data_IF_154750527188
#
_entry.id   IF_154750527188
#
_cell.length_a   1.000
_cell.length_b   1.000
_cell.length_c   1.000
_cell.angle_alpha   90.00
_cell.angle_beta   90.00
_cell.angle_gamma   90.00
#
_symmetry.space_group_name_H-M   'P 1'
#
loop_
_entity.id
_entity.type
_entity.pdbx_description
1 polymer ?
#
# COMPACT_ATOMS: atom_id res chain seq x y z
N UNK A 1 1.26 -24.05 -3.05
CA UNK A 1 2.67 -25.12 -2.18
C UNK A 1 2.59 -25.83 -2.91
N UNK A 2 1.98 -26.48 -3.68
CA UNK A 2 1.78 -27.86 -4.75
C UNK A 2 2.52 -27.31 -6.12
N UNK A 3 1.96 -26.23 -6.90
CA UNK A 3 2.59 -25.91 -7.67
C UNK A 3 4.34 -25.04 -7.58
N UNK A 4 4.65 -24.71 -6.90
CA UNK A 4 5.76 -24.37 -6.01
C UNK A 4 6.89 -25.69 -6.03
N UNK A 5 6.41 -26.98 -5.79
CA UNK A 5 7.26 -28.26 -5.38
C UNK A 5 6.96 -28.88 -6.92
N UNK A 6 6.43 -28.38 -7.35
CA UNK A 6 6.62 -29.32 -8.80
C UNK A 6 6.96 -28.37 -9.66
N UNK A 7 7.73 -27.04 -9.76
CA UNK A 7 8.02 -26.23 -10.41
C UNK A 7 9.66 -26.66 -9.98
N UNK A 8 9.80 -26.43 -8.67
CA UNK A 8 11.17 -26.59 -8.51
C UNK A 8 11.92 -28.24 -8.75
N UNK A 9 11.03 -29.20 -8.63
CA UNK A 9 11.09 -30.18 -8.57
C UNK A 9 11.51 -30.65 -10.55
N UNK A 10 11.05 -30.36 -10.93
CA UNK A 10 10.69 -29.72 -12.66
C UNK A 10 12.21 -29.10 -13.00
N UNK A 11 12.86 -27.89 -12.41
CA UNK A 11 14.03 -27.57 -12.22
C UNK A 11 15.55 -28.30 -11.59
N UNK A 12 15.08 -29.61 -10.72
CA UNK A 12 15.98 -30.28 -10.33
C UNK A 12 16.44 -29.69 -9.22
N UNK A 13 15.76 -29.25 -8.21
CA UNK A 13 16.16 -28.36 -7.03
C UNK A 13 16.00 -29.64 -5.97
N UNK A 14 17.20 -29.09 -4.87
CA UNK A 14 17.39 -30.89 -3.90
C UNK A 14 16.29 -30.44 -3.10
N UNK A 15 15.95 -28.85 -2.83
CA UNK A 15 15.29 -28.56 -1.98
C UNK A 15 13.84 -28.96 -2.04
N UNK A 16 13.25 -29.05 -3.38
CA UNK A 16 12.08 -29.37 -4.04
C UNK A 16 10.69 -30.21 -3.03
N UNK A 17 12.04 -31.19 -2.23
CA UNK A 17 11.57 -32.47 -1.10
C UNK A 17 11.04 -31.44 -0.44
N UNK A 18 11.48 -31.20 0.13
CA UNK A 18 11.20 -30.37 1.61
C UNK A 18 11.31 -28.92 1.49
N UNK A 19 10.77 -27.76 1.12
CA UNK A 19 10.73 -26.76 0.41
C UNK A 19 9.98 -25.88 2.11
N UNK A 20 10.98 -24.98 2.84
CA UNK A 20 10.75 -24.04 4.11
C UNK A 20 10.05 -22.61 3.50
N UNK A 21 10.55 -21.70 4.20
CA UNK A 21 9.73 -20.40 4.44
C UNK A 21 11.02 -19.92 3.86
N UNK A 22 12.23 -19.98 3.83
CA UNK A 22 12.96 -18.82 3.01
C UNK A 22 13.16 -19.18 1.70
N UNK A 23 12.32 -20.50 0.81
CA UNK A 23 12.13 -21.14 -0.51
C UNK A 23 11.32 -20.88 -1.58
N UNK A 24 9.91 -20.01 -0.28
CA UNK A 24 8.66 -19.72 -0.78
C UNK A 24 8.94 -18.80 -1.86
N UNK A 25 9.81 -17.54 -1.35
CA UNK A 25 9.58 -16.56 -2.34
C UNK A 25 10.02 -17.01 -3.23
N UNK A 26 11.84 -17.12 -3.33
CA UNK A 26 12.68 -17.52 -4.21
C UNK A 26 11.54 -18.31 -5.40
N UNK A 27 11.12 -19.17 -5.18
CA UNK A 27 10.33 -20.38 -6.53
C UNK A 27 9.24 -19.81 -7.07
N UNK A 28 8.48 -19.19 -6.33
CA UNK A 28 7.44 -17.89 -6.49
C UNK A 28 7.77 -17.06 -7.67
N UNK A 29 8.95 -16.88 -7.23
CA UNK A 29 9.13 -15.84 -8.45
C UNK A 29 9.34 -16.46 -9.48
N UNK A 30 10.62 -16.89 -9.66
CA UNK A 30 11.01 -18.36 -10.53
C UNK A 30 9.59 -18.73 -11.56
N UNK A 31 8.59 -19.44 -10.56
CA UNK A 31 7.35 -20.28 -11.06
C UNK A 31 6.28 -18.80 -12.29
N UNK A 32 6.83 -16.91 -11.44
CA UNK A 32 5.81 -16.65 -12.18
C UNK A 32 6.69 -15.77 -13.25
N UNK A 33 7.99 -15.37 -13.27
CA UNK A 33 8.93 -15.37 -14.52
C UNK A 33 8.10 -16.57 -15.80
N UNK A 34 8.49 -17.70 -15.25
CA UNK A 34 8.28 -18.74 -16.52
C UNK A 34 6.82 -19.01 -16.57
N UNK A 35 5.53 -18.60 -15.71
CA UNK A 35 4.45 -18.71 -16.21
C UNK A 35 3.82 -17.63 -16.89
N UNK A 36 4.13 -16.44 -16.88
CA UNK A 36 3.72 -15.50 -17.37
C UNK A 36 4.77 -14.38 -18.17
N UNK A 37 5.89 -14.94 -18.27
CA UNK A 37 7.21 -14.11 -19.01
C UNK A 37 7.55 -12.87 -18.61
N UNK A 38 7.37 -12.58 -17.42
CA UNK A 38 8.07 -11.11 -17.07
C UNK A 38 8.66 -11.21 -16.18
N UNK A 39 9.70 -10.20 -15.88
CA UNK A 39 10.73 -10.21 -15.43
C UNK A 39 10.78 -8.97 -14.24
N UNK A 40 10.63 -8.94 -13.18
CA UNK A 40 10.49 -7.46 -12.17
C UNK A 40 11.43 -6.84 -12.80
N UNK A 41 13.10 -6.85 -12.69
CA UNK A 41 14.06 -6.01 -12.85
C UNK A 41 14.05 -5.36 -14.23
N UNK A 42 13.55 -6.14 -15.02
CA UNK A 42 12.75 -5.51 -16.88
C UNK A 42 12.00 -4.54 -16.75
N UNK A 43 11.32 -4.41 -15.96
CA UNK A 43 10.10 -3.94 -15.75
C UNK A 43 10.64 -2.47 -15.18
N UNK A 44 11.31 -2.61 -13.78
CA UNK A 44 12.01 -1.08 -13.36
C UNK A 44 12.02 0.09 -14.00
N UNK A 45 12.61 -0.34 -14.87
CA UNK A 45 12.56 1.07 -15.83
C UNK A 45 11.46 1.82 -16.33
N UNK A 46 10.01 1.23 -16.44
CA UNK A 46 8.97 1.58 -17.04
C UNK A 46 8.08 2.67 -15.52
N UNK A 47 8.75 1.88 -14.46
CA UNK A 47 7.86 2.68 -12.78
C UNK A 47 8.66 3.19 -12.48
N UNK A 48 9.38 4.60 -13.00
CA UNK A 48 10.12 6.00 -12.60
C UNK A 48 8.95 6.43 -11.70
N UNK A 49 9.76 6.69 -10.43
CA UNK A 49 8.76 8.12 -9.42
C UNK A 49 8.24 8.92 -10.13
N UNK A 50 8.52 9.72 -10.33
CA UNK A 50 7.88 10.99 -11.29
C UNK A 50 6.81 10.76 -12.69
N UNK A 51 6.98 9.68 -13.02
CA UNK A 51 6.08 9.26 -13.85
C UNK A 51 4.52 8.72 -13.81
N UNK A 52 5.41 7.76 -11.97
CA UNK A 52 4.00 7.24 -11.49
C UNK A 52 2.94 8.63 -10.90
N UNK A 53 3.99 9.46 -10.13
CA UNK A 53 3.02 11.07 -9.51
C UNK A 53 2.54 11.65 -10.68
N UNK A 54 2.96 11.67 -11.98
CA UNK A 54 2.30 12.69 -12.85
C UNK A 54 0.82 11.72 -13.47
N UNK A 55 1.00 10.39 -13.66
CA UNK A 55 -0.30 9.53 -13.76
C UNK A 55 -1.14 9.48 -12.53
N UNK A 56 -0.77 9.22 -11.59
CA UNK A 56 -1.78 9.35 -10.58
C UNK A 56 -2.14 10.45 -10.15
N UNK A 57 -1.74 11.81 -10.45
CA UNK A 57 -2.32 13.40 -10.67
C UNK A 57 -3.34 13.21 -11.72
N UNK A 58 -3.45 12.67 -12.84
CA UNK A 58 -3.65 12.83 -14.17
C UNK A 58 -5.03 11.71 -13.32
N UNK A 59 -5.12 10.71 -13.15
CA UNK A 59 -6.35 9.76 -12.56
C UNK A 59 -6.69 10.27 -11.58
N UNK A 60 -6.29 11.58 -10.52
CA UNK A 60 -7.48 11.95 -9.45
C UNK A 60 -8.01 13.08 -10.04
N UNK A 61 -7.59 13.72 -11.07
CA UNK A 61 -8.47 14.85 -12.10
C UNK A 61 -9.18 14.12 -12.72
N UNK A 62 -9.24 13.48 -13.22
CA UNK A 62 -10.44 12.71 -14.26
C UNK A 62 -11.44 12.10 -13.36
N UNK A 63 -10.73 11.56 -11.71
CA UNK A 63 -12.01 11.09 -11.25
C UNK A 63 -12.86 12.01 -10.09
N UNK A 64 -12.05 13.18 -10.29
CA UNK A 64 -12.19 13.78 -8.57
C UNK A 64 -12.09 15.35 -9.00
N UNK A 65 -11.87 15.61 -10.41
CA UNK A 65 -11.83 17.61 -10.80
C UNK A 65 -10.81 18.12 -10.16
N UNK A 66 -9.91 17.51 -9.57
CA UNK A 66 -8.61 18.55 -8.78
C UNK A 66 -7.40 18.45 -9.60
N UNK A 67 -6.80 19.51 -9.64
CA UNK A 67 -4.90 19.67 -10.11
C UNK A 67 -4.47 20.03 -9.07
N UNK A 68 -3.54 18.69 -8.75
CA UNK A 68 -2.08 19.02 -8.00
C UNK A 68 -1.33 18.85 -9.25
N UNK A 69 -0.43 20.00 -8.34
CA UNK A 69 1.06 20.80 -8.63
C UNK A 69 2.07 20.96 -7.56
N UNK A 70 3.22 21.10 -8.07
CA UNK A 70 4.37 21.10 -6.87
C UNK A 70 4.24 22.34 -6.12
N UNK A 71 4.22 22.29 -5.06
CA UNK A 71 4.17 23.36 -4.09
C UNK A 71 5.83 23.67 -3.32
N UNK A 72 6.66 23.00 -3.56
CA UNK A 72 8.34 22.58 -2.73
C UNK A 72 8.55 24.44 -2.51
N UNK A 73 9.20 24.67 -1.30
CA UNK A 73 9.19 25.81 -0.82
C UNK A 73 8.08 27.09 0.30
N UNK A 74 7.00 26.18 -0.97
CA UNK A 74 5.68 27.17 0.02
C UNK A 74 5.59 27.04 2.10
N UNK A 75 5.97 25.45 2.05
CA UNK A 75 6.17 25.10 3.50
C UNK A 75 7.33 24.24 3.61
N UNK A 76 7.99 24.56 5.27
CA UNK A 76 8.96 24.21 5.27
C UNK A 76 9.15 22.54 5.55
N UNK A 77 10.36 21.62 4.97
CA UNK A 77 10.64 20.25 4.84
C UNK A 77 11.59 19.80 5.84
N UNK A 78 11.23 18.70 6.45
CA UNK A 78 12.52 17.58 7.93
C UNK A 78 13.98 17.25 6.76
N UNK A 79 13.23 17.01 5.02
CA UNK A 79 14.39 16.52 4.66
C UNK A 79 14.24 16.95 3.11
N UNK A 80 15.68 17.01 2.32
CA UNK A 80 15.68 17.47 1.07
C UNK A 80 14.95 16.68 -0.16
N UNK A 81 14.66 15.33 0.16
CA UNK A 81 13.89 14.16 -0.61
C UNK A 81 12.39 14.79 -0.53
N UNK A 82 11.84 15.53 0.61
CA UNK A 82 10.73 15.39 0.77
C UNK A 82 9.48 16.64 -0.57
N UNK A 83 8.59 15.74 -1.14
CA UNK A 83 7.97 16.88 -1.85
C UNK A 83 7.06 17.22 -1.28
N UNK A 84 6.80 18.69 -1.91
CA UNK A 84 5.46 19.36 -1.05
C UNK A 84 4.21 19.45 -2.14
N UNK A 85 3.35 19.68 -1.97
CA UNK A 85 2.29 19.83 -3.09
C UNK A 85 0.69 20.32 -2.91
N UNK A 86 0.37 21.26 -3.89
CA UNK A 86 -0.97 22.03 -3.75
C UNK A 86 -2.06 21.02 -4.70
N UNK A 87 -2.99 21.11 -4.16
CA UNK A 87 -4.73 20.36 -4.95
C UNK A 87 -5.65 21.81 -5.10
N UNK A 88 -5.72 21.63 -6.02
CA UNK A 88 -6.70 23.26 -6.39
C UNK A 88 -7.88 22.01 -6.70
N UNK A 89 -9.40 22.87 -6.73
CA UNK A 89 -10.49 22.80 -7.48
C UNK A 89 -10.67 22.93 -8.81
N UNK A 90 -11.44 22.46 -10.12
CA UNK A 90 -11.72 23.18 -11.23
C UNK A 90 -11.73 24.65 -11.54
N UNK A 91 -11.91 25.14 -10.41
CA UNK A 91 -12.07 26.84 -10.79
C UNK A 91 -10.77 27.65 -10.12
N UNK A 92 -9.54 26.17 -10.07
CA UNK A 92 -8.26 27.12 -9.39
C UNK A 92 -8.01 27.40 -8.09
N UNK A 93 -9.07 27.25 -6.86
CA UNK A 93 -8.82 27.76 -5.98
C UNK A 93 -8.07 26.75 -5.05
N UNK A 94 -7.39 26.57 -4.12
CA UNK A 94 -6.49 25.79 -3.31
C UNK A 94 -7.36 25.61 -2.48
N UNK A 95 -7.38 23.89 -2.42
CA UNK A 95 -8.57 22.88 -1.25
C UNK A 95 -7.93 22.29 -0.50
N UNK A 96 -6.56 22.18 -0.73
CA UNK A 96 -5.76 21.19 0.23
C UNK A 96 -4.38 21.32 -0.07
N UNK A 97 -3.40 20.85 0.97
CA UNK A 97 -2.14 20.41 0.55
C UNK A 97 -1.28 18.76 1.24
N UNK A 98 -0.53 18.47 0.45
CA UNK A 98 0.20 17.16 1.40
C UNK A 98 1.57 17.22 0.79
N UNK A 99 2.22 16.32 2.22
CA UNK A 99 3.83 16.41 2.20
C UNK A 99 3.64 14.82 1.20
N UNK A 100 5.13 14.38 0.73
CA UNK A 100 5.10 13.28 0.31
C UNK A 100 6.94 12.82 0.84
N UNK A 101 6.86 11.80 1.35
CA UNK A 101 8.32 11.05 2.24
C UNK A 101 8.41 9.85 1.72
N UNK A 102 9.43 10.16 0.02
CA UNK A 102 9.16 8.59 -0.79
C UNK A 102 9.60 7.40 -0.41
N UNK A 103 11.15 7.99 -0.07
CA UNK A 103 12.30 6.74 0.02
C UNK A 103 12.40 6.05 1.59
N UNK A 104 13.02 4.95 1.35
CA UNK A 104 13.69 3.91 2.37
C UNK A 104 15.18 4.64 3.25
N UNK A 105 14.84 4.78 4.58
CA UNK A 105 15.76 5.41 5.04
C UNK A 105 16.18 4.83 6.45
N UNK A 106 16.25 3.77 6.91
CA UNK A 106 16.00 3.01 8.21
C UNK A 106 16.84 3.41 9.06
N UNK A 107 18.09 4.68 9.05
CA UNK A 107 19.01 4.72 9.87
C UNK A 107 18.29 5.66 10.85
N UNK A 108 17.02 6.48 10.40
CA UNK A 108 16.19 7.26 11.41
C UNK A 108 14.74 7.19 10.89
N UNK A 109 13.97 6.76 9.88
CA UNK A 109 12.61 6.74 9.70
C UNK A 109 12.05 5.46 9.85
N UNK A 110 10.76 5.17 10.01
CA UNK A 110 10.37 3.77 10.56
C UNK A 110 9.88 3.20 9.12
N UNK A 111 9.71 1.78 8.98
CA UNK A 111 9.63 1.11 8.08
C UNK A 111 7.98 1.14 7.84
N UNK A 112 7.72 0.45 6.58
CA UNK A 112 6.14 0.44 5.97
C UNK A 112 6.11 1.72 4.98
N UNK A 113 4.56 1.76 5.15
CA UNK A 113 4.24 2.88 4.24
C UNK A 113 2.69 3.52 5.24
N UNK A 114 2.62 4.88 5.18
CA UNK A 114 1.71 5.19 6.15
C UNK A 114 0.83 6.56 5.69
N UNK A 115 -0.35 7.12 5.57
CA UNK A 115 -0.11 8.66 5.77
C UNK A 115 -0.70 9.23 7.44
N UNK A 116 -1.05 10.06 7.19
CA UNK A 116 -0.77 11.29 8.43
C UNK A 116 -1.31 12.67 8.59
N UNK A 117 -2.02 12.97 9.47
CA UNK A 117 -2.98 14.22 9.24
C UNK A 117 -1.62 15.24 9.56
N UNK A 118 -1.41 16.60 9.25
CA UNK A 118 -1.29 17.50 9.72
C UNK A 118 -1.86 18.59 10.62
N UNK A 119 -2.88 19.00 9.35
CA UNK A 119 -3.77 19.75 10.08
C UNK A 119 -5.44 19.42 9.54
N UNK A 120 -6.01 19.13 10.16
CA UNK A 120 -7.67 18.96 9.25
C UNK A 120 -8.21 20.09 8.90
N UNK A 121 -9.02 20.05 8.75
CA UNK A 121 -10.01 20.96 7.73
C UNK A 121 -11.27 21.16 8.83
N UNK A 122 -11.17 22.38 8.83
CA UNK A 122 -11.73 23.59 10.25
C UNK A 122 -12.45 24.47 9.97
N UNK A 123 -13.57 25.11 10.41
CA UNK A 123 -14.11 26.33 10.13
C UNK A 123 -14.04 27.31 11.35
N UNK A 124 -13.81 26.34 12.46
CA UNK A 124 -13.27 26.77 14.24
C UNK A 124 -11.77 27.29 13.92
N UNK A 125 -10.95 26.35 13.68
CA UNK A 125 -9.66 26.85 13.26
C UNK A 125 -9.40 27.39 12.19
N UNK A 126 -10.42 28.21 11.54
CA UNK A 126 -9.99 29.44 10.61
C UNK A 126 -9.09 30.63 11.03
N UNK A 127 -8.55 31.08 10.26
CA UNK A 127 -8.47 32.83 10.78
C UNK A 127 -9.93 33.59 10.53
N UNK A 128 -10.09 34.78 11.21
CA UNK A 128 -10.93 35.66 11.73
C UNK A 128 -11.74 35.47 10.52
N UNK A 129 -13.05 35.36 9.86
CA UNK A 129 -13.87 35.86 8.71
C UNK A 129 -13.21 35.17 7.49
N UNK A 130 -12.53 34.08 7.48
CA UNK A 130 -12.26 33.85 6.49
C UNK A 130 -12.92 32.19 6.31
N UNK A 131 -12.80 31.53 5.09
CA UNK A 131 -13.14 29.90 4.72
C UNK A 131 -12.63 29.09 5.49
N UNK A 132 -13.11 27.97 5.98
CA UNK A 132 -12.01 26.52 7.00
C UNK A 132 -10.86 26.67 6.47
N UNK A 133 -10.03 25.82 7.85
CA UNK A 133 -8.88 26.00 7.41
C UNK A 133 -9.04 25.20 6.25
N UNK A 134 -7.89 24.52 5.55
CA UNK A 134 -7.32 23.90 4.49
C UNK A 134 -6.93 22.67 5.18
N UNK A 135 -7.08 21.64 5.13
CA UNK A 135 -6.55 20.17 5.46
C UNK A 135 -5.24 19.70 4.94
N UNK A 136 -4.35 19.58 5.44
CA UNK A 136 -3.12 18.81 4.95
C UNK A 136 -2.48 17.78 5.49
N UNK A 137 -2.07 16.76 4.47
CA UNK A 137 -1.71 15.51 4.78
C UNK A 137 -0.17 15.56 5.07
N UNK A 138 0.41 13.90 5.54
CA UNK A 138 1.40 13.38 4.65
C UNK A 138 1.35 12.04 3.97
N UNK A 139 2.33 11.76 3.36
CA UNK A 139 2.45 10.26 2.56
C UNK A 139 3.68 10.22 3.05
N UNK A 140 3.65 8.89 3.48
CA UNK A 140 5.03 8.32 3.84
C UNK A 140 5.24 7.07 3.06
N UNK A 141 6.23 6.78 2.17
CA UNK A 141 6.48 5.40 1.52
C UNK A 141 7.77 5.11 2.41
N UNK A 142 8.33 3.99 1.75
CA UNK A 142 9.71 3.20 1.80
C UNK A 142 9.96 2.23 0.80
N UNK A 143 9.99 2.98 -0.71
CA UNK A 143 9.99 2.61 -1.32
C UNK A 143 11.58 2.44 -1.69
N UNK A 144 12.37 2.14 -2.82
CA UNK A 144 13.72 1.79 -3.65
C UNK A 144 14.29 3.27 -3.72
N UNK A 145 15.34 3.53 -2.68
CA UNK A 145 16.46 5.13 -3.19
C UNK A 145 16.80 5.19 -4.47
N UNK A 146 16.63 6.36 -4.60
CA UNK A 146 17.53 6.92 -6.02
C UNK A 146 18.70 6.06 -6.29
N UNK A 147 19.33 5.49 -7.91
CA UNK A 147 20.65 5.27 -7.46
C UNK A 147 21.41 5.80 -8.51
N UNK A 148 22.82 6.44 -7.84
CA UNK A 148 23.10 7.60 -8.54
C UNK A 148 22.75 9.22 -9.07
N UNK A 149 22.29 9.18 -10.11
CA UNK A 149 21.65 10.09 -10.83
C UNK A 149 20.11 9.69 -11.71
N UNK A 150 19.92 8.23 -11.20
CA UNK A 150 18.77 8.08 -11.77
C UNK A 150 17.77 8.39 -10.78
N UNK A 151 16.27 8.27 -11.69
CA UNK A 151 15.35 8.55 -10.51
C UNK A 151 15.12 7.18 -10.01
N UNK A 152 14.24 7.21 -8.74
CA UNK A 152 13.89 6.11 -7.67
C UNK A 152 12.85 5.34 -9.00
N UNK A 153 13.49 4.07 -8.93
CA UNK A 153 12.70 3.32 -10.47
C UNK A 153 12.27 1.70 -9.36
N UNK A 154 10.87 1.96 -9.88
CA UNK A 154 9.34 1.21 -8.88
C UNK A 154 9.48 -0.03 -9.33
N UNK A 155 9.27 -0.86 -8.05
CA UNK A 155 8.47 -2.46 -8.18
C UNK A 155 6.98 -2.09 -8.46
N UNK A 156 6.16 -3.14 -8.93
CA UNK A 156 4.85 -2.79 -9.48
C UNK A 156 4.06 -2.88 -7.58
N UNK A 157 4.52 -3.11 -7.18
CA UNK A 157 3.98 -3.26 -5.46
C UNK A 157 4.43 -2.09 -4.68
N UNK A 158 5.81 -1.27 -5.20
CA UNK A 158 6.06 0.02 -4.75
C UNK A 158 4.72 0.96 -5.16
N UNK A 159 4.52 1.11 -6.37
CA UNK A 159 3.53 1.57 -7.24
C UNK A 159 2.43 1.29 -6.59
N UNK A 160 1.37 0.23 -6.04
CA UNK A 160 0.36 0.02 -5.55
C UNK A 160 0.43 0.68 -4.28
N UNK A 161 1.78 0.93 -3.53
CA UNK A 161 2.11 1.38 -2.01
C UNK A 161 1.92 2.95 -2.06
N UNK A 162 2.17 3.36 -3.15
CA UNK A 162 2.10 5.04 -3.52
C UNK A 162 0.40 5.23 -3.71
N UNK A 163 0.04 4.33 -4.23
CA UNK A 163 -1.72 4.59 -4.73
C UNK A 163 -2.62 4.30 -3.68
N UNK A 164 -2.04 3.10 -2.83
CA UNK A 164 -2.82 3.21 -1.38
C UNK A 164 -2.98 4.32 -0.52
N UNK A 165 -1.47 4.98 -0.13
CA UNK A 165 -1.24 5.81 0.49
C UNK A 165 -2.05 7.46 0.32
N UNK A 166 -2.00 7.43 -1.27
CA UNK A 166 -2.48 8.28 -1.63
C UNK A 166 -3.89 8.31 -1.55
N UNK A 167 -4.86 7.33 -1.66
CA UNK A 167 -5.87 7.37 -1.27
C UNK A 167 -6.42 7.62 0.16
N UNK A 168 -5.55 7.60 1.27
CA UNK A 168 -6.32 8.36 2.64
C UNK A 168 -6.06 9.37 2.30
N UNK A 169 -4.64 10.08 1.80
CA UNK A 169 -4.71 11.76 1.77
C UNK A 169 -5.88 11.87 0.96
N UNK A 170 -6.47 11.37 -0.05
CA UNK A 170 -7.75 11.76 -0.85
C UNK A 170 -8.80 12.23 0.30
N UNK A 171 -8.74 11.07 0.84
CA UNK A 171 -10.34 11.16 1.67
C UNK A 171 -9.54 12.62 3.27
N UNK A 172 -9.03 12.61 3.10
CA UNK A 172 -8.38 14.19 4.40
C UNK A 172 -8.63 14.92 3.73
N UNK A 173 -8.70 14.88 2.50
CA UNK A 173 -7.54 16.25 1.68
C UNK A 173 -9.02 16.39 1.25
N UNK A 174 -9.96 15.89 0.51
CA UNK A 174 -11.12 16.04 -0.25
C UNK A 174 -12.29 16.14 0.51
N UNK A 175 -12.42 16.09 2.15
CA UNK A 175 -13.61 15.95 2.85
C UNK A 175 -14.35 17.63 2.48
N UNK A 176 -15.44 17.60 2.28
CA UNK A 176 -16.23 18.70 2.51
C UNK A 176 -16.96 18.78 3.90
N UNK A 177 -16.99 17.99 4.93
CA UNK A 177 -16.81 18.66 6.67
C UNK A 177 -16.00 19.71 7.05
N UNK A 178 -16.30 20.63 7.48
CA UNK A 178 -15.64 21.87 8.13
C UNK A 178 -15.77 21.35 10.11
N UNK A 179 -16.61 20.77 10.32
CA UNK A 179 -16.36 20.38 11.46
C UNK A 179 -14.95 19.02 11.72
N UNK A 180 -14.42 20.15 12.51
CA UNK A 180 -12.56 19.63 12.60
C UNK A 180 -12.84 18.49 13.15
N UNK A 181 -13.49 17.88 14.48
CA UNK A 181 -13.56 16.74 14.93
C UNK A 181 -13.47 15.42 14.22
N UNK A 182 -14.01 16.07 12.97
CA UNK A 182 -15.27 14.76 12.13
C UNK A 182 -14.91 14.58 11.05
N UNK A 183 -13.83 15.62 10.35
CA UNK A 183 -12.94 15.80 8.92
C UNK A 183 -12.34 15.36 8.65
N UNK A 184 -12.00 14.63 7.45
CA UNK A 184 -11.17 14.12 7.06
C UNK A 184 -11.44 12.50 7.33
N UNK A 185 -10.23 11.84 7.70
CA UNK A 185 -10.78 10.10 8.35
C UNK A 185 -10.54 10.27 10.00
N UNK A 186 -11.02 11.64 10.43
CA UNK A 186 -11.89 11.75 11.86
C UNK A 186 -12.90 11.04 12.03
N UNK A 187 -13.39 10.07 13.02
CA UNK A 187 -14.46 9.70 13.36
C UNK A 187 -15.40 8.49 12.72
N UNK A 188 -14.54 8.34 11.27
CA UNK A 188 -15.02 6.80 10.90
C UNK A 188 -14.29 6.05 11.67
N UNK A 189 -15.20 4.78 11.39
CA UNK A 189 -15.00 3.54 11.84
C UNK A 189 -13.63 2.89 11.37
N UNK A 190 -12.99 2.30 12.27
CA UNK A 190 -11.75 2.00 11.73
C UNK A 190 -12.03 0.58 10.85
N UNK A 191 -12.90 0.13 10.59
CA UNK A 191 -12.90 -0.75 9.63
C UNK A 191 -12.92 -0.47 8.36
N UNK A 192 -13.66 0.66 8.31
CA UNK A 192 -14.19 1.24 7.17
C UNK A 192 -12.40 2.16 6.49
N UNK A 193 -11.67 2.91 7.06
CA UNK A 193 -10.74 3.67 6.78
C UNK A 193 -9.78 3.07 5.81
N UNK A 194 -9.76 1.94 5.31
CA UNK A 194 -8.85 1.07 4.21
C UNK A 194 -9.84 1.22 3.33
N UNK A 195 -10.89 1.93 3.03
CA UNK A 195 -11.63 1.86 1.81
C UNK A 195 -10.95 2.53 0.47
N UNK A 196 -10.25 3.90 0.65
CA UNK A 196 -10.22 4.67 0.21
C UNK A 196 -8.82 4.32 -0.81
N UNK A 197 -7.99 4.11 0.72
CA UNK A 197 -7.07 3.40 -0.03
C UNK A 197 -6.55 2.24 -0.70
N UNK A 198 -7.30 0.93 -0.48
CA UNK A 198 -7.71 -0.07 -1.15
C UNK A 198 -8.04 0.11 -2.65
N UNK A 199 -8.86 1.23 -2.67
CA UNK A 199 -9.90 1.40 -3.57
C UNK A 199 -9.06 2.26 -5.07
N UNK A 200 -7.77 3.10 -4.47
CA UNK A 200 -6.94 3.54 -5.16
C UNK A 200 -5.92 2.65 -6.01
N UNK A 201 -5.65 1.10 -5.19
CA UNK A 201 -5.19 0.07 -5.93
C UNK A 201 -5.32 -0.75 -7.28
N UNK A 202 -7.00 -0.51 -7.06
CA UNK A 202 -7.64 -1.08 -7.96
C UNK A 202 -7.14 -0.62 -9.76
N UNK A 203 -7.06 0.88 -9.60
CA UNK A 203 -6.54 1.87 -10.84
C UNK A 203 -4.95 1.43 -11.52
N UNK A 204 -4.12 0.63 -10.77
CA UNK A 204 -2.96 0.30 -11.06
C UNK A 204 -2.93 -0.89 -12.05
N UNK A 205 -3.98 -1.19 -12.03
CA UNK A 205 -4.68 -2.60 -13.57
C UNK A 205 -5.65 -2.04 -14.47
N UNK A 206 -6.09 -0.48 -14.63
CA UNK A 206 -6.60 0.19 -15.53
C UNK A 206 -5.53 0.47 -16.67
N UNK A 207 -6.50 -0.17 -17.63
CA UNK A 207 -5.16 -0.03 -18.67
C UNK A 207 -4.95 1.32 -19.25
N UNK A 208 -5.44 2.47 -18.70
CA UNK A 208 -5.21 3.89 -19.12
C UNK A 208 -3.88 4.78 -17.97
N UNK A 209 -4.53 4.15 -16.90
CA UNK A 209 -3.52 4.67 -15.58
C UNK A 209 -2.39 4.03 -16.48
N UNK A 210 -2.29 2.53 -16.54
CA UNK A 210 -1.02 1.95 -16.42
C UNK A 210 -0.15 2.26 -17.52
N UNK A 211 -0.71 2.87 -18.90
CA UNK A 211 0.15 2.87 -19.78
C UNK A 211 0.37 4.47 -19.54
N UNK A 212 -0.51 5.18 -18.78
CA UNK A 212 0.27 6.83 -18.35
C UNK A 212 1.58 6.79 -17.63
N UNK A 213 1.50 6.01 -16.61
CA UNK A 213 2.84 5.22 -15.46
C UNK A 213 3.78 4.94 -16.29
N UNK A 214 3.62 3.75 -17.51
CA UNK A 214 4.66 2.45 -17.90
C UNK A 214 5.70 3.32 -19.14
N UNK A 215 6.66 4.37 -18.47
CA UNK A 215 7.37 4.69 -20.22
C UNK A 215 8.46 4.34 -19.44
N UNK A 216 9.64 4.37 -20.32
CA UNK A 216 11.03 3.98 -20.01
C UNK A 216 11.48 5.54 -19.45
N UNK A 217 12.31 5.60 -18.46
CA UNK A 217 12.99 6.35 -18.13
C UNK A 217 13.93 7.60 -18.66
N UNK A 218 14.35 6.71 -19.59
CA UNK A 218 15.57 7.03 -20.76
C UNK A 218 14.92 7.39 -21.89
N UNK A 219 14.01 7.15 -22.23
CA UNK A 219 13.65 6.78 -23.82
C UNK A 219 12.30 7.25 -24.21
N UNK A 220 11.34 7.46 -23.33
CA UNK A 220 9.86 8.01 -22.96
C UNK A 220 9.26 7.21 -23.91
N UNK A 221 9.50 5.62 -24.71
CA UNK A 221 8.66 4.97 -25.25
C UNK A 221 7.84 3.67 -23.90
N UNK A 222 6.62 3.70 -24.39
CA UNK A 222 5.57 2.77 -23.55
C UNK A 222 5.83 1.43 -23.56
N UNK A 223 5.26 1.14 -22.17
CA UNK A 223 5.27 -0.27 -22.12
C UNK A 223 4.83 -1.45 -23.34
N UNK A 224 5.37 -2.03 -23.60
CA UNK A 224 5.08 -2.66 -24.99
C UNK A 224 3.15 -3.54 -24.43
N UNK A 225 2.26 -3.66 -25.63
CA UNK A 225 1.14 -3.86 -24.67
C UNK A 225 1.31 -5.52 -24.03
N UNK A 226 1.88 -6.50 -24.70
CA UNK A 226 1.90 -7.89 -24.92
C UNK A 226 2.60 -7.81 -23.00
N UNK A 227 3.37 -6.88 -22.79
CA UNK A 227 3.95 -6.65 -21.25
C UNK A 227 2.67 -6.41 -20.41
N UNK A 228 1.74 -5.56 -20.56
CA UNK A 228 0.88 -5.01 -20.25
C UNK A 228 -0.21 -6.13 -19.77
N UNK A 229 -0.22 -7.23 -20.64
CA UNK A 229 -1.14 -8.51 -20.87
C UNK A 229 -0.94 -9.29 -20.20
N UNK A 230 0.45 -9.26 -19.99
CA UNK A 230 1.39 -10.05 -18.90
C UNK A 230 0.85 -9.83 -17.30
N UNK A 231 1.19 -8.76 -17.42
CA UNK A 231 0.70 -8.08 -16.05
C UNK A 231 -0.67 -8.29 -15.31
N UNK A 232 -1.24 -8.02 -16.26
CA UNK A 232 -2.76 -8.08 -15.95
C UNK A 232 -3.03 -9.95 -15.70
N UNK A 233 -2.80 -10.88 -16.49
CA UNK A 233 -2.75 -12.48 -16.09
C UNK A 233 -1.92 -12.56 -14.88
N UNK A 234 -0.91 -12.05 -14.42
CA UNK A 234 -0.11 -12.53 -13.19
C UNK A 234 -0.91 -11.42 -11.76
N UNK A 235 -2.09 -10.80 -11.93
CA UNK A 235 -2.52 -10.54 -11.26
C UNK A 235 -3.11 -11.03 -9.70
N UNK A 236 -3.77 -12.65 -10.24
CA UNK A 236 -4.39 -13.84 -9.61
C UNK A 236 -3.13 -14.67 -9.02
N UNK A 237 -2.25 -14.55 -9.27
CA UNK A 237 -1.18 -15.45 -9.28
C UNK A 237 -0.86 -15.49 -7.62
N UNK A 238 -1.10 -16.30 -6.64
CA UNK A 238 -0.86 -17.13 -5.64
C UNK A 238 -1.99 -16.06 -4.77
N UNK A 239 -3.17 -15.59 -5.12
CA UNK A 239 -4.06 -14.55 -4.22
C UNK A 239 -4.95 -15.56 -3.23
N UNK A 240 -4.42 -16.51 -3.21
CA UNK A 240 -4.95 -17.81 -2.14
C UNK A 240 -3.75 -17.49 -1.06
N UNK A 241 -2.40 -17.91 -1.21
CA UNK A 241 -1.48 -17.38 -0.04
C UNK A 241 -1.58 -16.41 0.12
N UNK A 242 -1.65 -15.20 -0.32
CA UNK A 242 -1.87 -13.83 -0.18
C UNK A 242 -3.22 -13.27 0.97
N UNK A 243 -3.97 -13.81 0.64
CA UNK A 243 -5.38 -14.07 1.55
C UNK A 243 -5.39 -14.18 2.96
N UNK A 244 -4.71 -16.17 2.80
CA UNK A 244 -4.50 -16.40 3.78
C UNK A 244 -3.43 -15.94 5.18
N UNK A 245 -2.38 -15.15 4.18
CA UNK A 245 -1.23 -14.77 4.92
C UNK A 245 -1.80 -13.26 6.18
N UNK A 246 -2.45 -12.75 5.23
CA UNK A 246 -3.75 -11.66 5.79
C UNK A 246 -4.49 -12.39 7.10
N UNK A 247 -5.38 -13.01 6.34
CA UNK A 247 -6.00 -13.71 7.62
C UNK A 247 -5.13 -14.21 8.41
N UNK A 248 -4.54 -15.12 8.03
CA UNK A 248 -3.80 -15.27 10.01
C UNK A 248 -3.53 -13.97 10.95
N UNK A 249 -2.81 -12.99 10.31
CA UNK A 249 -2.20 -11.70 10.78
C UNK A 249 -3.99 -11.51 11.32
N UNK A 250 -4.91 -11.37 11.22
CA UNK A 250 -6.09 -10.73 11.60
C UNK A 250 -6.20 -11.45 12.54
N UNK A 251 -6.56 -12.97 12.66
CA UNK A 251 -6.77 -14.15 13.46
C UNK A 251 -6.21 -13.94 14.63
N UNK A 252 -5.24 -13.57 14.64
CA UNK A 252 -4.05 -14.16 15.44
C UNK A 252 -4.41 -12.78 16.47
N UNK A 253 -4.10 -11.57 15.06
CA UNK A 253 -4.67 -10.29 16.15
C UNK A 253 -5.87 -10.27 17.08
N UNK A 254 -7.04 -11.21 16.71
CA UNK A 254 -8.29 -11.40 17.49
C UNK A 254 -8.11 -12.42 18.15
N UNK A 255 -7.17 -13.30 18.22
CA UNK A 255 -7.19 -14.57 19.14
C UNK A 255 -6.15 -13.95 20.34
N UNK A 256 -5.27 -13.12 19.96
CA UNK A 256 -4.34 -12.37 20.92
C UNK A 256 -5.40 -11.34 22.07
N UNK A 257 -5.80 -10.63 21.64
CA UNK A 257 -6.76 -9.90 22.01
C UNK A 257 -8.31 -10.23 22.75
N UNK A 258 -8.74 -11.32 22.24
CA UNK A 258 -10.36 -12.22 22.73
C UNK A 258 -9.69 -12.87 23.69
N UNK A 259 -8.93 -14.09 23.85
CA UNK A 259 -9.12 -15.17 24.15
C UNK A 259 -7.96 -15.69 25.09
N UNK A 260 -6.58 -14.88 24.64
CA UNK A 260 -5.34 -15.16 25.53
C UNK A 260 -5.44 -14.72 26.45
N UNK A 261 -4.79 -14.60 27.45
CA UNK A 261 -4.68 -14.57 28.66
C UNK A 261 -3.05 -14.16 29.34
N UNK A 262 -2.22 -13.02 29.25
CA UNK A 262 -1.17 -12.65 29.95
C UNK A 262 -1.06 -13.18 31.10
N UNK A 263 0.60 -13.46 31.29
CA UNK A 263 0.57 -14.23 32.89
C UNK A 263 0.26 -16.73 32.98
N UNK A 264 -0.82 -16.42 31.71
CA UNK A 264 -1.07 -18.16 31.37
C UNK A 264 0.25 -19.01 31.28
N UNK A 265 0.11 -20.38 31.41
CA UNK A 265 1.43 -20.96 30.69
C UNK A 265 1.12 -21.21 29.03
N UNK A 266 0.54 -20.32 28.48
CA UNK A 266 0.65 -20.26 26.91
C UNK A 266 1.48 -18.88 26.66
N UNK A 267 2.29 -19.33 26.01
CA UNK A 267 2.90 -17.78 25.11
C UNK A 267 2.46 -17.65 24.27
N UNK A 268 2.90 -16.47 23.69
CA UNK A 268 1.91 -15.19 22.30
C UNK A 268 2.60 -16.10 21.55
N UNK A 269 3.46 -16.74 21.18
CA UNK A 269 3.87 -18.03 19.67
C UNK A 269 3.24 -19.22 20.03
N UNK A 270 2.98 -19.88 21.13
CA UNK A 270 1.93 -20.75 21.21
C UNK A 270 1.08 -20.31 20.52
N UNK A 271 0.35 -19.24 20.77
CA UNK A 271 -1.20 -18.75 20.18
C UNK A 271 -1.19 -19.03 18.58
N UNK A 272 0.25 -18.13 18.35
CA UNK A 272 0.42 -18.26 16.75
C UNK A 272 0.67 -19.55 15.92
N UNK A 273 1.56 -20.40 16.99
CA UNK A 273 1.58 -21.94 16.30
C UNK A 273 0.02 -22.43 16.11
N UNK A 274 -1.50 -22.24 17.37
CA UNK A 274 -2.18 -22.67 17.05
C UNK A 274 -2.59 -22.34 15.89
N UNK A 275 -3.15 -21.08 15.83
CA UNK A 275 -3.93 -20.19 14.76
C UNK A 275 -3.38 -20.12 13.28
N UNK A 276 -2.43 -20.61 13.08
CA UNK A 276 -1.17 -20.87 11.83
C UNK A 276 -2.08 -22.34 11.56
N UNK A 277 -2.21 -23.32 12.42
CA UNK A 277 -2.82 -24.66 11.45
C UNK A 277 -4.00 -24.58 10.80
N UNK A 278 -4.51 -23.53 11.18
CA UNK A 278 -5.91 -23.19 9.83
C UNK A 278 -5.83 -22.05 8.96
N UNK A 279 -4.58 -21.25 9.27
CA UNK A 279 -4.08 -20.00 8.48
C UNK A 279 -3.18 -20.43 7.49
N UNK A 280 -2.46 -21.28 7.87
CA UNK A 280 -1.15 -21.25 6.62
C UNK A 280 -1.05 -22.69 6.21
N UNK A 281 -0.28 -23.15 5.32
CA UNK A 281 -0.32 -24.16 4.91
C UNK A 281 0.86 -25.32 5.21
N UNK A 282 1.87 -24.72 6.00
CA UNK A 282 3.12 -25.02 6.65
C UNK A 282 3.19 -24.04 7.91
N UNK A 283 3.32 -24.72 8.95
CA UNK A 283 3.80 -24.35 10.23
C UNK A 283 4.92 -23.15 10.11
N UNK A 284 4.63 -22.36 11.49
CA UNK A 284 5.84 -21.12 11.21
C UNK A 284 7.35 -22.04 11.82
N UNK A 285 8.04 -21.80 11.98
CA UNK A 285 9.41 -22.01 12.04
C UNK A 285 9.09 -22.08 13.64
N UNK A 286 10.11 -22.50 14.92
CA UNK A 286 9.62 -23.05 16.40
C UNK A 286 10.37 -20.96 16.54
N UNK A 287 11.47 -21.08 15.72
CA UNK A 287 12.04 -19.31 16.03
C UNK A 287 11.25 -18.40 15.14
N UNK A 288 10.45 -18.27 14.98
CA UNK A 288 9.63 -17.32 14.60
C UNK A 288 8.89 -16.00 15.51
N UNK A 289 9.38 -14.95 15.26
CA UNK A 289 9.60 -13.87 16.30
C UNK A 289 8.65 -12.52 15.56
N UNK A 290 7.92 -13.07 14.25
CA UNK A 290 7.30 -12.03 13.82
C UNK A 290 6.52 -10.93 14.60
N UNK A 291 5.80 -11.18 15.43
CA UNK A 291 4.48 -10.51 16.43
C UNK A 291 5.86 -9.86 17.37
N UNK A 292 6.70 -9.71 17.06
CA UNK A 292 7.79 -8.63 17.66
C UNK A 292 8.18 -7.31 16.93
N UNK A 293 7.58 -7.80 15.36
CA UNK A 293 7.63 -6.51 14.33
C UNK A 293 6.28 -6.83 14.00
N UNK A 294 5.25 -6.86 14.50
CA UNK A 294 3.87 -6.79 14.54
C UNK A 294 3.55 -5.51 14.78
N UNK A 295 4.17 -4.31 14.52
CA UNK A 295 3.76 -2.62 15.22
C UNK A 295 2.48 -2.27 14.46
N UNK A 296 1.14 -2.46 13.69
CA UNK A 296 0.32 -2.64 13.60
C UNK A 296 -0.74 -2.30 15.10
N UNK A 297 -0.45 -3.90 15.80
CA UNK A 297 -1.32 -4.04 16.79
C UNK A 297 -0.66 -3.94 17.84
N UNK A 298 0.26 -3.41 17.89
CA UNK A 298 1.84 -3.35 19.41
C UNK A 298 2.06 -2.02 19.50
N UNK A 299 2.16 -1.09 18.14
CA UNK A 299 2.26 0.14 18.66
C UNK A 299 1.70 1.04 17.64
N UNK A 300 0.08 1.33 17.32
CA UNK A 300 -0.20 1.60 15.90
C UNK A 300 -1.96 1.51 16.09
N UNK A 301 -2.52 1.68 15.11
CA UNK A 301 -4.74 1.68 15.66
C UNK A 301 -4.84 0.40 15.25
N UNK A 302 -4.14 -0.69 15.08
CA UNK A 302 -5.18 -2.12 14.49
C UNK A 302 -5.13 -2.94 15.94
N UNK A 303 -4.90 -2.38 16.82
CA UNK A 303 -4.99 -3.54 17.66
C UNK A 303 -6.52 -4.00 18.20
N UNK A 304 -6.55 -5.42 18.05
CA UNK A 304 -7.78 -6.24 17.97
C UNK A 304 -8.83 -5.50 16.43
N UNK A 305 -7.59 -4.92 15.83
CA UNK A 305 -8.55 -4.14 14.46
C UNK A 305 -7.90 -4.78 12.99
N UNK A 306 -6.77 -5.45 12.85
CA UNK A 306 -6.04 -5.39 11.66
C UNK A 306 -7.09 -6.17 10.95
N UNK A 307 -7.89 -6.83 11.15
CA UNK A 307 -9.06 -7.58 9.94
C UNK A 307 -9.82 -6.24 9.47
N UNK A 308 -9.84 -5.11 9.57
CA UNK A 308 -10.20 -3.66 8.97
C UNK A 308 -9.51 -3.83 7.23
N UNK A 309 -8.37 -4.56 7.28
CA UNK A 309 -7.49 -4.34 6.16
C UNK A 309 -8.29 -5.30 5.11
N UNK A 310 -9.57 -6.54 5.52
CA UNK A 310 -9.93 -7.16 4.86
C UNK A 310 -11.86 -6.96 4.62
N UNK A 311 -12.39 -6.24 5.86
CA UNK A 311 -13.18 -5.82 5.81
C UNK A 311 -13.57 -4.87 4.47
N UNK A 312 -12.63 -3.72 4.37
CA UNK A 312 -12.64 -2.70 3.25
C UNK A 312 -12.47 -3.64 1.95
N UNK A 313 -11.99 -4.98 1.55
CA UNK A 313 -11.82 -5.30 0.39
C UNK A 313 -13.28 -6.20 -0.25
N UNK A 314 -14.22 -6.84 1.17
CA UNK A 314 -15.00 -7.52 0.56
C UNK A 314 -16.27 -6.78 0.13
N UNK A 315 -16.37 -5.29 0.72
CA UNK A 315 -17.51 -4.55 0.45
C UNK A 315 -17.35 -3.80 -0.45
N UNK A 316 -16.45 -3.72 -1.64
CA UNK A 316 -16.10 -3.70 -2.96
C UNK A 316 -16.61 -4.21 -3.47
N UNK A 317 -16.32 -5.83 -3.48
CA UNK A 317 -16.99 -7.19 -4.34
C UNK A 317 -18.70 -7.06 -4.13
N UNK A 318 -19.31 -6.47 -3.55
CA UNK A 318 -20.64 -6.72 -3.39
C UNK A 318 -21.48 -5.83 -3.57
N UNK A 319 -20.38 -4.75 -3.85
CA UNK A 319 -22.12 -2.87 -4.83
C UNK A 319 -22.10 -3.30 -6.20
N UNK A 320 -21.43 -4.73 -7.07
CA UNK A 320 -22.00 -4.69 -8.55
C UNK A 320 -23.20 -5.28 -8.35
N UNK A 321 -24.31 -5.98 -7.55
CA UNK A 321 -25.67 -6.06 -7.65
C UNK A 321 -26.58 -5.16 -7.14
N UNK A 322 -26.66 -3.94 -7.22
CA UNK A 322 -27.26 -3.34 -6.97
C UNK A 322 -27.49 -1.89 -7.92
N UNK A 323 -27.17 -2.19 -9.39
CA UNK A 323 -28.57 -1.60 -9.95
C UNK A 323 -28.93 -1.69 -11.04
#
# INVERSE_FOLDING_TARGET
MEDLKVFSKNQGAVEAHDLTHWDTSFWAERLRESKYDINEEELRPFFSLPMVMDSLFNLAKTLFGIDIEPADGLAPVWNNDVKFYRVKDSLGSPIAYFYFDPYSRPSEKRGGAWMDEVVSRSRVLSRNGMAPRLPIAHMVCNQTPPVGDKPSLMTFREVETVFHEFGHALQHMLTMQDEGLVAGIRGIEWDAVELPSQFMENWCYHRETLMGIAKHYETGESLPEEVYLKLLAARTFRAGSLSLRQLRFASLDLELHAKYKPGASESIYDVDQRVSKKTQVIPPLPEDRFLCGFSHIFAGGYAAGYYSYKVCVETHTHTNTCS
#
